data_IF_549644230293
#
_entry.id   IF_549644230293
#
_cell.length_a   1.000
_cell.length_b   1.000
_cell.length_c   1.000
_cell.angle_alpha   90.00
_cell.angle_beta   90.00
_cell.angle_gamma   90.00
#
_symmetry.space_group_name_H-M   'P 1'
#
loop_
_entity.id
_entity.type
_entity.pdbx_description
1 polymer ?
#
# COMPACT_ATOMS: atom_id res chain seq x y z
N UNK A 1 6.63 3.03 20.80
CA UNK A 1 7.68 2.62 19.37
C UNK A 1 7.28 3.51 17.82
N UNK A 2 8.01 3.87 17.29
CA UNK A 2 8.00 4.92 16.50
C UNK A 2 7.91 3.72 15.13
N UNK A 3 7.67 4.17 14.11
CA UNK A 3 7.66 3.56 12.98
C UNK A 3 9.01 4.18 12.29
N UNK A 4 9.98 3.85 11.25
CA UNK A 4 10.70 4.57 10.74
C UNK A 4 10.77 3.95 9.52
N UNK A 5 10.87 5.31 8.79
CA UNK A 5 10.94 5.38 7.19
C UNK A 5 11.93 4.00 6.20
N UNK A 6 11.76 3.27 5.36
CA UNK A 6 12.37 2.51 4.97
C UNK A 6 12.80 3.20 4.04
N UNK A 7 14.36 2.96 3.29
CA UNK A 7 15.35 3.79 2.60
C UNK A 7 15.02 2.85 1.00
N UNK A 8 14.15 3.69 -0.09
CA UNK A 8 14.34 3.06 -1.48
C UNK A 8 14.86 3.79 -2.26
N UNK A 9 15.88 4.50 -2.18
CA UNK A 9 16.75 4.90 -3.05
C UNK A 9 17.37 4.36 -4.23
N UNK A 10 17.56 2.81 -3.71
CA UNK A 10 18.05 1.88 -4.83
C UNK A 10 17.03 1.55 -6.20
N UNK A 11 15.56 2.23 -5.75
CA UNK A 11 15.07 2.03 -7.22
C UNK A 11 15.09 3.22 -8.25
N UNK A 12 15.65 4.25 -7.81
CA UNK A 12 16.17 5.41 -8.73
C UNK A 12 17.38 5.04 -9.88
N UNK A 13 17.00 5.29 -11.19
CA UNK A 13 17.54 4.87 -12.37
C UNK A 13 16.72 3.54 -12.71
N UNK A 14 15.81 2.50 -12.05
CA UNK A 14 14.72 2.20 -12.69
C UNK A 14 14.30 2.15 -13.71
N UNK A 15 13.54 1.19 -15.10
CA UNK A 15 13.44 1.71 -16.32
C UNK A 15 11.83 2.16 -15.97
N UNK A 16 11.35 3.07 -17.01
CA UNK A 16 9.63 3.38 -16.57
C UNK A 16 9.70 4.85 -15.65
N UNK A 17 10.60 5.21 -14.65
CA UNK A 17 10.40 5.92 -13.80
C UNK A 17 11.39 6.84 -13.88
N UNK A 18 10.78 8.01 -13.94
CA UNK A 18 12.01 9.66 -13.73
C UNK A 18 12.51 9.60 -12.38
N UNK A 19 13.38 9.69 -11.80
CA UNK A 19 14.31 10.11 -10.69
C UNK A 19 13.34 11.34 -10.29
N UNK A 20 12.99 11.89 -10.23
CA UNK A 20 12.21 13.12 -9.67
C UNK A 20 10.82 12.31 -9.56
N UNK A 21 9.98 11.99 -10.11
CA UNK A 21 8.66 10.59 -9.76
C UNK A 21 8.94 10.31 -8.75
N UNK A 22 10.16 9.18 -8.59
CA UNK A 22 10.44 8.16 -7.39
C UNK A 22 10.67 9.27 -6.25
N UNK A 23 11.81 10.45 -6.62
CA UNK A 23 11.96 11.26 -5.50
C UNK A 23 10.68 11.76 -4.40
N UNK A 24 9.76 12.34 -5.61
CA UNK A 24 8.38 12.69 -4.86
C UNK A 24 7.49 11.67 -3.96
N UNK A 25 7.68 10.30 -4.76
CA UNK A 25 7.19 9.33 -4.05
C UNK A 25 7.46 8.84 -2.84
N UNK A 26 8.81 8.64 -3.08
CA UNK A 26 9.60 8.98 -1.16
C UNK A 26 9.23 9.55 0.02
N UNK A 27 9.07 11.34 -0.91
CA UNK A 27 9.09 12.00 0.20
C UNK A 27 7.06 12.11 0.72
N UNK A 28 6.61 11.68 -0.10
CA UNK A 28 5.31 11.28 0.19
C UNK A 28 4.97 10.22 1.00
N UNK A 29 5.89 8.98 0.82
CA UNK A 29 5.58 7.83 1.90
C UNK A 29 5.93 8.61 3.13
N UNK A 30 7.27 9.15 3.38
CA UNK A 30 7.58 9.96 4.53
C UNK A 30 7.10 10.15 5.35
N UNK A 31 6.05 11.25 4.84
CA UNK A 31 5.29 12.09 5.51
C UNK A 31 3.96 11.24 5.74
N UNK A 32 3.57 9.94 5.08
CA UNK A 32 2.54 8.99 5.94
C UNK A 32 3.45 8.56 7.06
N UNK A 33 4.95 8.05 7.54
CA UNK A 33 5.00 7.47 8.67
C UNK A 33 5.19 8.37 9.57
N UNK A 34 5.55 9.66 9.27
CA UNK A 34 5.68 10.95 9.69
C UNK A 34 4.39 10.85 10.82
N UNK A 35 2.90 11.10 9.92
CA UNK A 35 2.04 11.46 10.51
C UNK A 35 1.31 10.55 11.52
N UNK A 36 1.40 9.34 10.71
CA UNK A 36 1.46 7.90 11.28
C UNK A 36 1.94 7.98 12.81
N UNK A 37 3.48 8.07 12.71
CA UNK A 37 3.62 8.10 14.60
C UNK A 37 3.11 9.45 15.31
N UNK A 38 3.41 10.42 15.05
CA UNK A 38 2.40 11.80 15.86
C UNK A 38 0.57 11.83 15.92
N UNK A 39 0.36 10.84 15.06
CA UNK A 39 -1.31 10.13 15.58
C UNK A 39 -1.24 9.42 16.70
N UNK A 40 -0.35 8.50 16.68
CA UNK A 40 -0.18 7.48 17.66
C UNK A 40 0.57 7.95 18.78
N UNK A 41 1.06 9.13 19.16
CA UNK A 41 1.56 9.83 20.17
C UNK A 41 0.20 10.42 20.49
N UNK A 42 -0.48 11.32 19.42
CA UNK A 42 -1.64 12.58 20.04
C UNK A 42 -2.71 11.31 21.07
N UNK A 43 -2.96 10.31 20.00
CA UNK A 43 -4.34 9.32 20.92
C UNK A 43 -3.93 8.89 21.84
N UNK A 44 -2.47 8.25 21.83
CA UNK A 44 -1.63 7.91 23.60
C UNK A 44 -2.14 8.59 24.85
N UNK A 45 -1.73 9.93 24.22
CA UNK A 45 -1.71 11.20 25.33
C UNK A 45 -3.39 11.95 25.50
N UNK A 46 -4.23 11.43 24.19
CA UNK A 46 -5.88 11.80 24.53
C UNK A 46 -6.05 10.30 25.35
N UNK A 47 -5.81 9.20 25.29
CA UNK A 47 -6.41 8.23 26.03
C UNK A 47 -5.98 8.18 27.56
N UNK A 48 -4.28 9.04 27.83
CA UNK A 48 -4.19 9.09 29.42
C UNK A 48 -5.10 10.25 29.90
N UNK A 49 -5.73 11.13 29.02
CA UNK A 49 -6.11 12.34 29.54
C UNK A 49 -7.45 11.83 29.68
N UNK A 50 -7.83 10.70 29.58
CA UNK A 50 -9.27 10.27 29.62
C UNK A 50 -10.11 10.86 28.49
N UNK A 51 -9.38 11.58 27.10
CA UNK A 51 -10.43 12.39 25.96
C UNK A 51 -10.42 10.84 25.38
N UNK A 52 -11.43 10.01 25.59
CA UNK A 52 -11.20 8.81 24.33
C UNK A 52 -13.11 9.55 24.05
N UNK A 53 -14.24 10.37 24.31
CA UNK A 53 -15.46 10.53 24.36
C UNK A 53 -15.92 11.71 23.58
N UNK A 54 -14.23 12.38 22.92
CA UNK A 54 -14.70 14.13 22.40
C UNK A 54 -14.58 13.42 20.92
N UNK A 55 -15.39 14.55 20.00
CA UNK A 55 -15.30 14.17 18.54
C UNK A 55 -13.94 14.38 17.71
N UNK A 56 -12.36 15.05 18.15
CA UNK A 56 -11.90 15.08 17.79
C UNK A 56 -10.54 13.88 17.93
N UNK A 57 -10.80 12.81 19.42
CA UNK A 57 -10.32 11.95 19.43
C UNK A 57 -11.11 10.61 18.40
N UNK A 58 -12.78 10.66 17.90
CA UNK A 58 -13.11 10.08 16.65
C UNK A 58 -12.56 10.34 15.31
N UNK A 59 -12.04 11.63 14.84
CA UNK A 59 -11.53 12.34 13.83
C UNK A 59 -10.36 11.75 13.24
N UNK A 60 -9.33 11.62 14.65
CA UNK A 60 -7.84 11.12 14.85
C UNK A 60 -7.91 9.81 14.53
N UNK A 61 -8.54 9.06 15.37
CA UNK A 61 -9.17 7.97 15.34
C UNK A 61 -8.94 7.49 13.39
N UNK A 62 -9.81 7.64 12.92
CA UNK A 62 -10.22 7.98 11.64
C UNK A 62 -9.04 8.13 11.02
N UNK A 63 -8.95 9.45 10.64
CA UNK A 63 -7.19 9.90 10.28
C UNK A 63 -5.97 9.36 10.95
N UNK A 64 -5.98 8.74 11.38
CA UNK A 64 -4.65 7.28 11.63
C UNK A 64 -4.96 6.09 10.85
N UNK A 65 -6.06 5.24 10.62
CA UNK A 65 -6.40 4.30 9.69
C UNK A 65 -5.92 4.93 8.49
N UNK A 66 -6.10 6.29 7.94
CA UNK A 66 -5.93 6.70 6.61
C UNK A 66 -4.19 6.66 6.63
N UNK A 67 -3.45 7.11 7.01
CA UNK A 67 -2.08 7.51 7.23
C UNK A 67 -1.54 5.84 7.61
N UNK A 68 -1.90 5.29 8.65
CA UNK A 68 -1.11 4.01 8.31
C UNK A 68 -1.55 2.99 7.24
N UNK A 69 -2.17 3.39 6.50
CA UNK A 69 -2.62 2.37 5.35
C UNK A 69 -2.00 2.92 4.57
N UNK A 70 -1.77 4.45 4.47
CA UNK A 70 -0.92 4.82 3.25
C UNK A 70 0.67 4.46 3.30
N UNK A 71 0.98 4.72 4.38
CA UNK A 71 2.66 4.05 5.17
C UNK A 71 2.61 2.45 4.37
N UNK A 72 1.45 1.84 4.59
CA UNK A 72 1.92 0.51 4.86
C UNK A 72 1.86 -0.01 3.03
N UNK A 73 0.64 0.44 2.57
CA UNK A 73 0.52 0.44 1.03
C UNK A 73 1.97 0.97 0.25
N UNK A 74 2.49 2.38 0.93
CA UNK A 74 3.61 2.61 -0.11
C UNK A 74 4.66 1.23 0.25
N UNK A 75 5.30 0.89 1.03
CA UNK A 75 6.08 -0.05 1.34
C UNK A 75 5.80 -1.36 0.84
N UNK A 76 4.50 -1.89 0.59
CA UNK A 76 3.97 -2.73 -0.44
C UNK A 76 4.39 -2.78 -1.78
N UNK A 77 4.22 -1.66 -2.16
CA UNK A 77 4.32 -0.90 -3.49
C UNK A 77 5.87 -0.98 -3.96
N UNK A 78 6.48 -0.22 -3.55
CA UNK A 78 7.96 -0.19 -3.10
C UNK A 78 8.87 -1.28 -3.27
N UNK A 79 8.33 -2.24 -2.53
CA UNK A 79 8.74 -3.81 -2.30
C UNK A 79 8.80 -4.53 -3.46
N UNK A 80 7.64 -4.21 -4.29
CA UNK A 80 7.16 -4.95 -5.31
C UNK A 80 8.08 -4.40 -6.97
N UNK A 81 8.28 -3.21 -6.68
CA UNK A 81 8.93 -2.46 -7.91
C UNK A 81 10.76 -2.95 -7.77
N UNK A 82 11.47 -2.87 -8.64
CA UNK A 82 13.22 -3.19 -8.73
C UNK A 82 13.31 -4.81 -9.88
N UNK A 83 12.24 -5.67 -9.64
CA UNK A 83 12.52 -6.92 -10.55
C UNK A 83 13.00 -6.81 -11.69
N UNK A 84 14.17 -7.49 -12.09
CA UNK A 84 15.07 -7.36 -13.20
C UNK A 84 14.93 -8.69 -13.97
N UNK A 85 14.20 -9.61 -13.51
CA UNK A 85 13.65 -10.88 -14.25
C UNK A 85 12.18 -10.63 -14.81
N UNK A 86 11.64 -11.25 -16.00
CA UNK A 86 10.34 -11.47 -15.99
C UNK A 86 9.57 -12.32 -15.42
N UNK A 87 8.49 -12.26 -15.26
CA UNK A 87 7.51 -13.04 -14.17
C UNK A 87 7.34 -14.32 -14.68
N UNK A 88 7.32 -15.42 -13.56
CA UNK A 88 7.36 -16.69 -13.95
C UNK A 88 6.43 -17.43 -13.72
N UNK A 89 5.92 -17.82 -15.13
CA UNK A 89 4.35 -18.52 -15.67
C UNK A 89 4.45 -19.61 -14.70
N UNK A 90 5.33 -20.23 -14.22
CA UNK A 90 5.02 -21.37 -13.85
C UNK A 90 5.51 -21.41 -12.48
N UNK A 91 5.39 -20.45 -12.03
CA UNK A 91 5.33 -20.26 -10.39
C UNK A 91 4.13 -20.37 -9.72
N UNK A 92 4.42 -20.81 -7.92
CA UNK A 92 3.04 -20.99 -7.22
C UNK A 92 2.13 -19.58 -7.30
N UNK A 93 2.71 -18.12 -7.71
CA UNK A 93 1.93 -17.23 -7.37
C UNK A 93 0.91 -17.23 -8.88
N UNK A 94 1.65 -17.67 -10.31
CA UNK A 94 1.53 -17.72 -11.45
C UNK A 94 -0.82 -18.88 -11.87
N UNK A 95 0.17 -19.73 -10.94
CA UNK A 95 -0.71 -21.00 -10.82
C UNK A 95 -2.10 -20.98 -9.86
N UNK A 96 -2.00 -20.18 -8.85
CA UNK A 96 -2.55 -19.43 -7.85
C UNK A 96 -3.71 -18.31 -8.41
N UNK A 97 -3.27 -17.44 -9.07
CA UNK A 97 -4.07 -16.31 -10.05
C UNK A 97 -4.43 -16.92 -10.82
N UNK A 98 -4.28 -18.03 -12.05
CA UNK A 98 -4.79 -18.88 -13.05
C UNK A 98 -6.29 -19.86 -12.14
N UNK A 99 -5.62 -20.12 -11.25
CA UNK A 99 -7.23 -21.09 -10.40
C UNK A 99 -8.20 -19.91 -9.98
N UNK A 100 -7.86 -18.55 -9.44
CA UNK A 100 -8.88 -18.07 -9.60
C UNK A 100 -9.61 -17.20 -10.26
N UNK A 101 -8.34 -16.97 -11.40
CA UNK A 101 -8.90 -15.89 -12.86
C UNK A 101 -9.76 -16.68 -13.82
N UNK A 102 -8.84 -17.85 -13.85
CA UNK A 102 -8.80 -18.77 -15.18
C UNK A 102 -8.13 -18.92 -16.06
N UNK A 103 -6.91 -17.52 -15.93
CA UNK A 103 -5.54 -17.72 -16.76
C UNK A 103 -4.50 -16.81 -15.81
N UNK A 104 -3.33 -16.99 -16.03
CA UNK A 104 -2.64 -15.34 -15.40
C UNK A 104 -3.00 -14.54 -16.22
N UNK A 105 -3.26 -14.75 -17.44
CA UNK A 105 -3.32 -13.13 -18.54
C UNK A 105 -4.71 -12.53 -18.45
N UNK A 106 -5.81 -13.24 -17.26
CA UNK A 106 -6.85 -12.51 -17.38
C UNK A 106 -6.66 -12.50 -15.80
N UNK A 107 -5.94 -12.67 -14.80
CA UNK A 107 -5.82 -11.90 -13.56
C UNK A 107 -4.89 -10.50 -14.31
N UNK A 108 -3.59 -10.05 -14.75
CA UNK A 108 -3.31 -9.65 -15.40
C UNK A 108 -3.58 -8.71 -16.21
N UNK A 109 -4.57 -8.60 -16.64
CA UNK A 109 -5.95 -8.06 -17.60
C UNK A 109 -6.91 -7.28 -16.65
N UNK A 110 -7.24 -7.83 -15.74
CA UNK A 110 -8.24 -7.24 -14.13
C UNK A 110 -7.61 -6.20 -13.55
N UNK A 111 -6.51 -7.04 -13.44
CA UNK A 111 -5.19 -6.13 -12.48
C UNK A 111 -4.75 -4.78 -13.01
N UNK A 112 -4.71 -4.62 -14.40
CA UNK A 112 -4.42 -3.56 -15.25
C UNK A 112 -5.39 -1.85 -15.35
N UNK A 113 -6.67 -2.87 -15.50
CA UNK A 113 -7.76 -2.56 -16.01
C UNK A 113 -8.33 -1.54 -14.54
N UNK A 114 -7.91 -2.21 -12.89
CA UNK A 114 -8.61 -1.94 -11.87
C UNK A 114 -8.03 -0.30 -11.84
N UNK A 115 -5.96 -0.76 -12.08
CA UNK A 115 -4.92 0.33 -12.00
C UNK A 115 -5.42 1.42 -13.02
N UNK A 116 -5.83 1.19 -13.88
CA UNK A 116 -5.98 2.20 -14.69
C UNK A 116 -7.77 3.57 -14.74
N UNK A 117 -8.06 2.67 -13.16
CA UNK A 117 -9.56 3.50 -13.20
C UNK A 117 -9.40 4.74 -12.73
N UNK A 118 -9.86 5.89 -13.19
CA UNK A 118 -9.90 7.22 -12.19
C UNK A 118 -10.25 7.33 -10.77
N UNK A 119 -9.25 7.80 -10.30
CA UNK A 119 -9.37 8.38 -8.69
C UNK A 119 -8.15 8.05 -8.12
N UNK A 120 -7.93 8.22 -6.82
CA UNK A 120 -6.86 7.90 -5.92
C UNK A 120 -6.64 7.21 -5.37
N UNK A 121 -6.10 6.04 -5.26
CA UNK A 121 -6.35 4.99 -5.01
C UNK A 121 -5.30 3.46 -5.09
N UNK A 122 -5.30 2.39 -4.95
CA UNK A 122 -4.25 1.54 -4.82
C UNK A 122 -5.03 -0.05 -5.10
N UNK A 123 -4.47 -0.12 -6.32
CA UNK A 123 -4.93 -1.94 -6.70
C UNK A 123 -4.22 -2.69 -5.67
N UNK A 124 -4.75 -3.78 -5.10
CA UNK A 124 -4.70 -4.69 -3.97
C UNK A 124 -4.93 -6.09 -4.84
N UNK A 125 -4.29 -7.03 -4.77
CA UNK A 125 -4.04 -8.52 -4.76
C UNK A 125 -4.58 -9.11 -3.72
N UNK A 126 -6.26 -9.52 -3.01
CA UNK A 126 -6.43 -10.33 -1.78
C UNK A 126 -6.46 -11.51 -2.10
N UNK A 127 -6.45 -12.22 -0.95
CA UNK A 127 -6.76 -13.75 -0.62
C UNK A 127 -7.66 -13.66 0.33
N UNK A 128 -8.91 -14.11 0.10
CA UNK A 128 -9.96 -14.57 1.16
C UNK A 128 -9.41 -16.13 2.22
N UNK A 129 -10.24 -16.00 3.43
CA UNK A 129 -10.11 -17.09 3.64
C UNK A 129 -10.34 -18.64 3.38
N UNK A 130 -10.88 -18.54 2.33
CA UNK A 130 -11.45 -20.09 0.98
C UNK A 130 -9.84 -19.81 0.61
N UNK A 131 -8.91 -19.28 0.16
CA UNK A 131 -7.65 -19.07 -0.72
C UNK A 131 -8.42 -18.49 -1.69
N UNK A 132 -9.48 -18.08 -2.23
CA UNK A 132 -9.72 -17.64 -3.69
C UNK A 132 -9.03 -16.04 -3.46
N UNK A 133 -8.39 -15.87 -5.21
CA UNK A 133 -7.76 -14.69 -4.72
C UNK A 133 -8.46 -13.50 -5.85
N UNK A 134 -8.67 -12.65 -5.75
CA UNK A 134 -9.30 -11.15 -6.25
C UNK A 134 -8.96 -9.63 -6.49
N UNK A 135 -8.75 -9.02 -7.59
CA UNK A 135 -8.13 -7.39 -7.29
C UNK A 135 -9.43 -7.06 -6.77
N UNK A 136 -8.81 -6.12 -5.80
CA UNK A 136 -9.75 -4.67 -5.60
C UNK A 136 -8.72 -3.34 -5.76
N UNK A 137 -10.09 -2.35 -5.81
CA UNK A 137 -9.54 -0.61 -5.80
C UNK A 137 -9.58 -0.54 -4.48
N UNK A 138 -8.84 0.17 -4.04
CA UNK A 138 -9.08 0.68 -2.28
C UNK A 138 -8.67 2.15 -2.29
N UNK A 139 -9.56 3.06 -1.72
CA UNK A 139 -8.72 4.38 -1.55
C UNK A 139 -8.36 4.68 0.10
#
# INVERSE_FOLDING_TARGET
MAYQAKDYSSLIGMAGFSETLLKNHFTLYQGYVTNTNKLMDTLAAMLKDGKTSVPEYSELKRRMGFEFNGMRLHELYFDNLGGKTQADKNSVFARRVAESFGSYEAWEQDYKATGAMRGIGWVVLYQDWTGALFNAWIN
#
